data_IF_417426332639
#
_entry.id   IF_417426332639
#
_cell.length_a   1.000
_cell.length_b   1.000
_cell.length_c   1.000
_cell.angle_alpha   90.00
_cell.angle_beta   90.00
_cell.angle_gamma   90.00
#
_symmetry.space_group_name_H-M   'P 1'
#
loop_
_entity.id
_entity.type
_entity.pdbx_description
1 polymer ?
#
# COMPACT_ATOMS: atom_id res chain seq x y z
N UNK A 1 -11.68 6.76 -12.00
CA UNK A 1 -12.57 5.38 -11.35
C UNK A 1 -13.44 6.02 -9.68
N UNK A 2 -14.32 6.22 -9.30
CA UNK A 2 -14.64 6.40 -7.96
C UNK A 2 -14.56 5.53 -6.68
N UNK A 3 -13.69 5.43 -5.81
CA UNK A 3 -13.72 4.15 -4.75
C UNK A 3 -15.07 4.18 -4.39
N UNK A 4 -15.32 3.14 -3.46
CA UNK A 4 -16.44 2.82 -2.79
C UNK A 4 -15.97 2.96 -0.81
N UNK A 5 -16.93 3.83 -0.67
CA UNK A 5 -16.14 4.45 1.18
C UNK A 5 -15.97 3.62 1.54
N UNK A 6 -14.81 3.45 2.58
CA UNK A 6 -14.31 2.49 3.45
C UNK A 6 -13.53 1.69 2.49
N UNK A 7 -12.86 1.74 1.22
CA UNK A 7 -12.63 0.61 0.35
C UNK A 7 -11.53 -0.12 1.20
N UNK A 8 -11.44 -1.06 1.13
CA UNK A 8 -10.53 -1.74 2.12
C UNK A 8 -9.48 -2.23 1.09
N UNK A 9 -8.88 -2.08 -0.02
CA UNK A 9 -7.92 -1.70 -0.86
C UNK A 9 -6.87 -0.64 -0.63
N UNK A 10 -7.46 0.76 0.24
CA UNK A 10 -6.48 1.48 0.61
C UNK A 10 -5.93 1.10 1.73
N UNK A 11 -6.18 0.22 2.48
CA UNK A 11 -5.26 -0.03 3.51
C UNK A 11 -3.97 -0.68 3.37
N UNK A 12 -3.90 -0.90 2.36
CA UNK A 12 -2.13 -1.78 1.86
C UNK A 12 -1.68 -0.93 1.15
N UNK A 13 -1.91 0.06 0.56
CA UNK A 13 -1.07 1.21 0.07
C UNK A 13 -2.41 2.52 0.20
N UNK A 14 -1.54 3.95 0.32
CA UNK A 14 -1.80 5.26 0.31
C UNK A 14 -2.29 5.52 -1.29
N UNK A 15 -2.49 5.22 -1.81
CA UNK A 15 -3.30 5.65 -3.12
C UNK A 15 -4.66 5.77 -3.42
N UNK A 16 -5.33 6.86 -4.47
CA UNK A 16 -6.73 7.31 -4.60
C UNK A 16 -6.83 9.03 -3.96
N UNK A 17 -6.21 9.73 -4.51
CA UNK A 17 -6.51 10.81 -3.93
C UNK A 17 -8.23 11.14 -4.10
N UNK A 18 -8.73 11.86 -3.32
CA UNK A 18 -10.31 11.98 -2.90
C UNK A 18 -11.21 11.25 -3.40
N UNK A 19 -10.98 9.64 -3.24
CA UNK A 19 -11.75 8.76 -3.22
C UNK A 19 -11.20 8.59 -4.95
N UNK A 20 -10.56 8.33 -5.80
CA UNK A 20 -10.98 8.19 -7.55
C UNK A 20 -9.18 8.21 -7.42
N UNK A 21 -8.95 6.76 -8.45
CA UNK A 21 -7.69 6.18 -9.29
C UNK A 21 -8.38 6.57 -10.72
N UNK A 22 -7.22 7.86 -11.27
CA UNK A 22 -7.61 8.26 -12.30
C UNK A 22 -6.88 7.33 -13.60
N UNK A 23 -7.81 7.82 -14.71
CA UNK A 23 -7.29 7.10 -15.81
C UNK A 23 -6.88 5.81 -16.13
N UNK A 24 -7.65 4.85 -15.70
CA UNK A 24 -6.96 3.34 -15.83
C UNK A 24 -8.05 3.53 -16.87
N UNK A 25 -6.84 2.67 -17.90
CA UNK A 25 -7.72 2.04 -19.56
C UNK A 25 -8.58 0.59 -18.92
N UNK A 26 -9.36 0.37 -20.12
CA UNK A 26 -10.51 -0.49 -20.42
C UNK A 26 -10.74 -0.81 -21.62
N UNK A 27 -11.15 -1.84 -21.95
CA UNK A 27 -10.99 -2.52 -23.26
C UNK A 27 -12.58 -2.10 -23.41
N UNK A 28 -13.42 -1.55 -24.50
CA UNK A 28 -15.08 -1.52 -24.44
C UNK A 28 -15.15 -2.71 -24.47
N UNK A 29 -15.96 -3.47 -23.61
CA UNK A 29 -16.69 -4.78 -23.50
C UNK A 29 -16.10 -5.16 -21.95
N UNK A 30 -15.06 -5.09 -21.46
CA UNK A 30 -14.68 -5.09 -19.90
C UNK A 30 -15.15 -4.71 -18.75
N UNK A 31 -16.71 -4.36 -18.61
CA UNK A 31 -17.24 -4.25 -17.14
C UNK A 31 -18.02 -5.30 -16.83
N UNK A 32 -18.31 -4.87 -15.07
CA UNK A 32 -18.84 -5.66 -14.45
C UNK A 32 -20.18 -5.59 -14.75
N UNK A 33 -21.22 -6.80 -14.28
CA UNK A 33 -22.52 -6.60 -14.75
C UNK A 33 -23.56 -6.10 -13.65
N UNK A 34 -22.96 -5.27 -12.86
CA UNK A 34 -23.42 -4.57 -11.81
C UNK A 34 -24.17 -3.26 -11.86
N UNK A 35 -24.64 -3.18 -12.72
CA UNK A 35 -25.68 -1.77 -13.00
C UNK A 35 -26.92 -1.58 -12.57
N UNK A 36 -27.83 -0.11 -12.70
CA UNK A 36 -28.86 -0.62 -11.61
C UNK A 36 -29.64 -1.26 -12.07
N UNK A 37 -30.23 -2.01 -10.49
CA UNK A 37 -31.41 -3.14 -10.87
C UNK A 37 -30.82 -4.65 -11.06
N UNK A 38 -29.37 -4.95 -10.88
CA UNK A 38 -28.79 -5.90 -10.75
C UNK A 38 -29.20 -6.57 -9.35
N UNK A 39 -29.00 -7.71 -9.62
CA UNK A 39 -28.89 -8.80 -8.35
C UNK A 39 -27.31 -8.60 -7.90
N UNK A 40 -26.80 -8.30 -6.47
CA UNK A 40 -25.78 -8.55 -6.39
C UNK A 40 -25.27 -9.86 -5.36
N UNK A 41 -24.75 -10.78 -5.74
CA UNK A 41 -24.48 -12.04 -5.49
C UNK A 41 -24.31 -11.98 -3.77
N UNK A 42 -24.91 -12.61 -2.94
CA UNK A 42 -24.20 -12.12 -1.03
C UNK A 42 -22.72 -12.75 -1.15
N UNK A 43 -21.95 -11.95 -0.61
CA UNK A 43 -20.51 -12.50 -0.33
C UNK A 43 -19.73 -11.69 -1.48
N UNK A 44 -20.45 -10.49 -2.40
CA UNK A 44 -19.90 -9.30 -3.46
C UNK A 44 -19.28 -8.38 -2.69
N UNK A 45 -18.08 -7.61 -2.52
CA UNK A 45 -17.86 -6.66 -2.37
C UNK A 45 -17.05 -5.88 -3.03
N UNK A 46 -17.84 -4.83 -3.72
CA UNK A 46 -17.71 -3.83 -4.13
C UNK A 46 -16.54 -2.53 -3.60
N UNK A 47 -15.73 -2.52 -4.81
CA UNK A 47 -14.63 -1.49 -4.70
C UNK A 47 -14.97 0.00 -5.27
N UNK A 48 -14.86 -0.49 -6.98
CA UNK A 48 -15.10 0.78 -7.54
C UNK A 48 -16.09 0.57 -8.53
N UNK A 49 -16.40 2.09 -8.83
CA UNK A 49 -17.19 1.79 -10.07
C UNK A 49 -16.43 3.27 -10.84
N UNK A 50 -17.28 3.19 -12.23
CA UNK A 50 -16.95 4.68 -13.49
C UNK A 50 -17.42 5.59 -13.15
N UNK A 51 -16.74 6.84 -12.91
CA UNK A 51 -17.24 7.96 -12.49
C UNK A 51 -17.21 8.90 -13.63
N UNK A 52 -17.22 9.10 -15.01
CA UNK A 52 -17.39 9.31 -16.00
C UNK A 52 -18.32 8.72 -17.12
N UNK A 53 -19.02 9.24 -18.13
CA UNK A 53 -19.78 9.09 -19.37
C UNK A 53 -18.90 8.87 -20.20
N UNK A 54 -18.84 7.14 -20.56
CA UNK A 54 -18.11 6.60 -21.43
C UNK A 54 -18.95 5.66 -22.15
N UNK A 55 -18.83 5.13 -23.35
CA UNK A 55 -19.88 4.58 -24.41
C UNK A 55 -18.72 3.72 -24.16
N UNK A 56 -18.98 2.54 -24.43
CA UNK A 56 -18.53 0.92 -24.32
C UNK A 56 -18.00 1.25 -25.84
N UNK A 57 -16.71 0.95 -26.25
CA UNK A 57 -16.66 1.29 -27.62
C UNK A 57 -17.16 -0.22 -28.56
N UNK A 58 -17.26 -1.53 -28.04
CA UNK A 58 -18.17 -2.45 -28.79
C UNK A 58 -19.34 -2.97 -28.78
N UNK A 59 -20.22 -1.82 -27.62
CA UNK A 59 -21.64 -1.84 -26.64
C UNK A 59 -22.39 -0.79 -26.96
N UNK A 60 -21.64 0.38 -26.87
CA UNK A 60 -22.40 1.68 -26.97
C UNK A 60 -23.19 1.68 -25.71
N UNK A 61 -22.39 1.20 -24.74
CA UNK A 61 -23.30 0.93 -23.58
C UNK A 61 -22.83 2.11 -23.04
N UNK A 62 -23.50 3.06 -22.06
CA UNK A 62 -23.40 4.00 -20.46
C UNK A 62 -22.60 3.13 -19.70
N UNK A 63 -21.47 3.29 -19.14
CA UNK A 63 -20.59 2.68 -18.13
C UNK A 63 -20.44 3.31 -17.15
N UNK A 64 -21.34 4.84 -17.04
CA UNK A 64 -20.68 5.53 -15.69
C UNK A 64 -21.70 4.94 -14.77
N UNK A 65 -20.83 5.01 -13.29
CA UNK A 65 -21.90 4.34 -12.41
C UNK A 65 -21.53 2.67 -12.65
N UNK A 66 -21.16 2.16 -13.38
CA UNK A 66 -21.07 0.56 -13.05
C UNK A 66 -19.98 0.07 -12.24
N UNK A 67 -20.09 -0.91 -12.11
CA UNK A 67 -19.24 -1.26 -11.33
C UNK A 67 -17.57 -1.88 -11.89
N UNK A 68 -16.77 -1.10 -11.64
CA UNK A 68 -15.71 -1.68 -12.50
C UNK A 68 -14.37 -2.32 -11.46
N UNK A 69 -14.45 -2.84 -10.49
CA UNK A 69 -13.88 -3.72 -9.53
C UNK A 69 -14.60 -4.38 -8.10
N UNK A 70 -14.85 -5.26 -8.02
CA UNK A 70 -15.04 -5.85 -7.27
C UNK A 70 -14.79 -7.71 -6.30
N UNK A 71 -14.75 -8.00 -5.55
CA UNK A 71 -14.44 -9.23 -4.44
C UNK A 71 -15.85 -10.41 -4.58
N UNK A 72 -15.42 -11.00 -4.67
CA UNK A 72 -16.32 -12.56 -4.39
C UNK A 72 -15.76 -13.11 -3.05
N UNK A 73 -16.89 -14.03 -2.38
CA UNK A 73 -16.12 -15.10 -1.43
C UNK A 73 -17.50 -15.96 -1.05
N UNK A 74 -17.69 -16.72 -1.88
CA UNK A 74 -19.23 -17.63 -1.50
C UNK A 74 -19.49 -17.85 -0.08
N UNK A 75 -17.94 -18.72 0.65
CA UNK A 75 -18.61 -18.86 2.15
C UNK A 75 -17.08 -19.37 3.18
N UNK A 76 -16.57 -19.22 3.55
CA UNK A 76 -15.55 -19.81 4.29
C UNK A 76 -14.69 -20.45 3.98
N UNK A 77 -15.28 -21.48 3.55
CA UNK A 77 -14.15 -22.53 2.64
C UNK A 77 -13.60 -22.39 1.56
N UNK A 78 -14.59 -20.92 0.91
CA UNK A 78 -14.19 -20.92 -0.96
C UNK A 78 -13.19 -20.16 -1.03
N UNK A 79 -12.07 -20.00 -1.76
CA UNK A 79 -10.99 -19.27 -2.49
C UNK A 79 -11.86 -17.61 -2.38
N UNK A 80 -11.31 -16.51 -2.50
CA UNK A 80 -11.31 -15.28 -2.59
C UNK A 80 -11.43 -15.31 -4.35
N UNK A 81 -12.31 -14.49 -5.21
CA UNK A 81 -11.67 -13.91 -6.10
C UNK A 81 -12.11 -12.71 -6.35
N UNK A 82 -10.91 -11.62 -6.67
CA UNK A 82 -11.09 -10.51 -6.87
C UNK A 82 -11.08 -10.03 -8.96
N UNK A 83 -11.72 -9.15 -9.06
CA UNK A 83 -12.10 -8.83 -10.61
C UNK A 83 -12.25 -7.59 -10.83
N UNK A 84 -11.75 -6.70 -11.80
CA UNK A 84 -11.73 -5.79 -12.62
C UNK A 84 -11.59 -5.65 -13.88
N UNK A 85 -12.67 -5.24 -14.69
CA UNK A 85 -13.40 -4.59 -15.96
C UNK A 85 -12.10 -3.62 -16.29
N UNK A 86 -11.06 -3.08 -15.60
CA UNK A 86 -10.36 -2.01 -16.16
C UNK A 86 -9.03 -3.15 -16.30
N UNK A 87 -7.64 -2.35 -17.07
CA UNK A 87 -6.39 -2.61 -17.27
C UNK A 87 -4.98 -1.80 -16.50
N UNK A 88 -5.43 -1.90 -15.03
CA UNK A 88 -4.30 -1.40 -14.36
C UNK A 88 -2.97 -1.81 -14.41
N UNK A 89 -2.92 -3.28 -15.24
CA UNK A 89 -1.23 -3.61 -15.78
C UNK A 89 -0.70 -3.01 -17.09
N UNK A 90 -1.77 -2.24 -17.29
CA UNK A 90 -1.34 -1.43 -18.78
C UNK A 90 -0.09 -0.27 -18.61
N UNK A 91 -0.08 0.05 -16.66
CA UNK A 91 1.30 0.63 -16.60
C UNK A 91 2.51 -0.13 -15.55
N UNK A 92 2.95 0.89 -15.24
CA UNK A 92 4.70 0.15 -14.42
C UNK A 92 4.78 0.69 -13.84
N UNK A 93 3.83 1.78 -13.09
CA UNK A 93 3.95 2.68 -12.09
C UNK A 93 2.93 3.39 -11.60
N UNK A 94 3.14 4.20 -10.02
CA UNK A 94 1.83 4.37 -9.76
C UNK A 94 0.98 4.35 -8.98
N UNK A 95 -0.21 4.94 -9.15
CA UNK A 95 -1.40 4.69 -7.91
C UNK A 95 -1.98 3.23 -8.57
N UNK A 96 -2.16 3.12 -10.17
CA UNK A 96 -2.32 2.21 -11.00
C UNK A 96 -1.49 0.59 -10.76
N UNK A 97 -0.63 0.59 -10.05
CA UNK A 97 -0.19 -0.55 -9.90
C UNK A 97 -0.15 -1.25 -8.35
N UNK A 98 0.09 0.39 -7.68
CA UNK A 98 -0.47 -0.16 -6.17
C UNK A 98 -2.05 -0.48 -6.19
N UNK A 99 -2.96 0.12 -7.01
CA UNK A 99 -4.36 -0.83 -6.87
C UNK A 99 -4.15 -1.72 -7.00
N UNK A 100 -3.43 -2.64 -8.17
CA UNK A 100 -3.55 -3.88 -8.85
C UNK A 100 -2.73 -4.83 -7.39
N UNK A 101 -1.53 -4.04 -6.97
CA UNK A 101 -1.15 -5.24 -5.72
C UNK A 101 -2.17 -4.80 -4.75
N UNK A 102 -3.06 -4.12 -4.60
CA UNK A 102 -3.92 -4.07 -3.19
C UNK A 102 -4.90 -5.15 -3.59
N UNK A 103 -5.46 -5.38 -4.61
CA UNK A 103 -6.46 -6.66 -5.75
C UNK A 103 -5.50 -7.40 -4.93
N UNK A 104 -4.32 -8.03 -5.68
CA UNK A 104 -3.89 -9.35 -4.83
C UNK A 104 -3.36 -9.73 -3.52
N UNK A 105 -2.84 -8.56 -2.68
CA UNK A 105 -2.82 -8.65 -1.58
C UNK A 105 -4.75 -8.82 -0.57
N UNK A 106 -5.44 -8.75 -1.34
CA UNK A 106 -6.70 -8.32 -0.61
C UNK A 106 -7.50 -10.41 -0.75
N UNK A 107 -7.06 -10.43 -2.38
CA UNK A 107 -7.21 -11.85 -2.39
C UNK A 107 -6.77 -13.10 -1.40
N UNK A 108 -5.54 -12.43 -1.37
CA UNK A 108 -5.19 -13.69 -0.06
C UNK A 108 -5.51 -13.56 0.99
N UNK A 109 -5.71 -12.25 1.80
CA UNK A 109 -5.71 -11.72 3.19
C UNK A 109 -7.41 -11.72 3.87
N UNK A 110 -7.93 -10.53 2.55
CA UNK A 110 -9.45 -10.50 2.75
C UNK A 110 -9.47 -9.35 3.84
N UNK A 111 -8.96 -9.08 4.68
CA UNK A 111 -9.38 -7.93 5.75
C UNK A 111 -9.09 -6.59 5.11
N UNK A 112 -8.29 -6.61 3.99
CA UNK A 112 -8.30 -5.07 4.08
C UNK A 112 -6.96 -4.21 4.64
N UNK A 113 -6.25 -4.74 5.98
CA UNK A 113 -5.41 -4.56 6.63
C UNK A 113 -3.84 -5.12 6.05
N UNK A 114 -3.23 -3.73 6.17
CA UNK A 114 -1.47 -4.37 6.27
C UNK A 114 -1.25 -5.20 6.89
N UNK A 115 -0.42 -6.13 6.44
CA UNK A 115 0.89 -7.01 6.98
C UNK A 115 1.78 -6.21 8.16
N UNK A 116 1.56 -6.78 9.88
CA UNK A 116 2.24 -6.13 10.66
C UNK A 116 3.48 -6.86 10.76
N UNK A 117 4.87 -6.34 10.24
CA UNK A 117 6.19 -7.10 10.61
C UNK A 117 6.79 -7.37 11.85
N UNK A 118 5.65 -7.00 12.89
CA UNK A 118 5.93 -6.74 14.26
C UNK A 118 6.31 -5.75 15.27
N UNK A 119 6.35 -6.15 16.27
CA UNK A 119 6.07 -5.27 17.21
C UNK A 119 7.57 -4.25 17.71
N UNK A 120 7.37 -3.03 17.53
CA UNK A 120 9.46 -2.37 18.02
C UNK A 120 9.16 -2.26 19.26
N UNK A 121 10.21 -2.72 20.19
CA UNK A 121 10.52 -2.72 21.81
C UNK A 121 11.33 -1.54 21.72
N UNK A 122 11.26 -1.01 22.96
CA UNK A 122 12.23 0.07 23.46
C UNK A 122 13.38 -0.57 23.88
N UNK A 123 14.39 -0.07 23.34
CA UNK A 123 16.15 0.22 23.24
C UNK A 123 16.24 -1.14 22.56
N UNK A 124 15.41 -1.98 21.85
CA UNK A 124 15.64 -3.38 20.78
C UNK A 124 15.87 -2.40 19.03
N UNK A 125 16.95 -3.10 19.49
CA UNK A 125 17.40 -2.61 17.52
C UNK A 125 16.71 -4.13 16.36
N UNK A 126 15.65 -2.87 15.58
CA UNK A 126 14.80 -4.22 14.53
C UNK A 126 15.92 -4.13 13.48
N UNK A 127 16.00 -4.74 12.92
CA UNK A 127 16.98 -5.23 11.66
C UNK A 127 16.29 -5.49 10.62
N UNK A 128 15.99 -4.73 9.59
CA UNK A 128 15.28 -5.35 8.41
C UNK A 128 16.33 -5.62 6.81
N UNK A 129 16.89 -6.82 7.12
CA UNK A 129 18.02 -6.82 6.09
C UNK A 129 17.86 -7.93 5.31
N UNK A 130 17.03 -8.63 5.42
CA UNK A 130 16.21 -9.89 5.24
C UNK A 130 16.20 -10.25 3.49
N UNK A 131 16.85 -10.92 2.97
CA UNK A 131 16.05 -10.62 1.10
C UNK A 131 14.86 -11.31 1.30
N UNK A 132 14.44 -10.74 -0.04
CA UNK A 132 13.04 -10.87 0.17
C UNK A 132 12.71 -12.66 -0.76
N UNK A 133 13.83 -13.27 -0.71
CA UNK A 133 13.55 -15.14 -0.71
C UNK A 133 13.44 -15.78 0.14
N UNK A 134 13.83 -14.62 1.36
CA UNK A 134 13.82 -15.68 2.62
C UNK A 134 12.60 -15.76 3.05
N UNK A 135 12.52 -16.81 4.43
CA UNK A 135 11.57 -17.46 4.79
C UNK A 135 10.52 -16.87 5.40
N UNK A 136 11.28 -16.11 6.28
CA UNK A 136 11.02 -14.73 7.34
C UNK A 136 10.38 -13.50 6.89
N UNK A 137 9.55 -13.14 6.44
CA UNK A 137 8.86 -12.04 5.69
C UNK A 137 8.93 -11.01 6.64
N UNK A 138 9.19 -11.11 8.25
CA UNK A 138 9.13 -10.03 9.07
C UNK A 138 10.49 -9.48 8.87
N UNK A 139 11.25 -9.74 8.39
CA UNK A 139 12.74 -9.39 8.40
C UNK A 139 13.27 -8.64 7.18
N UNK A 140 12.53 -8.86 5.83
CA UNK A 140 12.64 -8.30 4.97
C UNK A 140 12.89 -6.89 4.72
N UNK A 141 14.10 -6.96 4.28
CA UNK A 141 14.42 -5.22 3.51
C UNK A 141 12.95 -4.91 2.84
N UNK A 142 13.58 -3.15 2.59
CA UNK A 142 11.88 -2.95 2.16
C UNK A 142 12.16 -2.55 0.07
N UNK A 143 11.33 -3.45 -0.59
CA UNK A 143 11.50 -3.13 -1.91
C UNK A 143 10.68 -1.85 -2.08
N UNK A 144 10.78 -1.64 -3.55
CA UNK A 144 9.96 -0.21 -4.47
C UNK A 144 8.71 0.07 -3.91
N UNK A 145 8.55 1.55 -3.59
CA UNK A 145 6.98 1.57 -3.31
C UNK A 145 6.92 1.05 -1.66
N UNK A 146 6.91 0.29 -1.46
CA UNK A 146 6.35 -0.88 -0.42
C UNK A 146 6.53 0.11 1.07
N UNK A 147 5.32 -0.47 1.84
CA UNK A 147 5.15 -0.13 3.41
C UNK A 147 5.59 -1.55 3.54
N UNK A 148 6.46 -0.97 5.50
CA UNK A 148 6.78 -1.97 6.57
C UNK A 148 5.69 -1.24 7.64
N UNK A 149 5.18 -2.22 7.98
CA UNK A 149 4.45 -1.27 9.41
C UNK A 149 5.01 -2.21 10.86
N UNK A 150 4.69 -1.32 11.93
CA UNK A 150 5.33 -1.95 12.67
C UNK A 150 3.98 -1.85 14.08
N UNK A 151 3.77 -2.32 15.10
CA UNK A 151 3.31 -2.24 16.15
C UNK A 151 4.26 -1.14 17.15
N UNK A 152 3.77 -0.44 17.83
CA UNK A 152 4.26 -0.18 19.15
C UNK A 152 3.48 0.42 20.15
N UNK A 153 3.49 -0.34 21.46
CA UNK A 153 2.92 -0.32 22.68
C UNK A 153 3.65 1.02 23.32
N UNK A 154 2.85 2.29 23.58
CA UNK A 154 3.39 3.06 24.49
C UNK A 154 2.86 3.36 25.87
N UNK A 155 3.45 2.91 26.96
CA UNK A 155 2.88 3.25 28.10
C UNK A 155 2.31 4.23 28.70
N UNK A 156 1.08 4.00 29.79
CA UNK A 156 1.21 4.99 30.70
C UNK A 156 2.41 6.37 31.45
N UNK A 157 2.52 7.37 31.13
CA UNK A 157 3.02 8.42 31.74
C UNK A 157 4.95 8.60 30.83
N UNK A 158 4.69 8.28 29.70
CA UNK A 158 6.21 8.52 28.93
C UNK A 158 5.77 10.15 28.28
N UNK A 159 7.17 10.44 28.25
CA UNK A 159 6.95 12.14 28.38
C UNK A 159 7.39 12.33 27.10
N UNK A 160 8.73 11.17 26.08
CA UNK A 160 8.59 11.44 24.83
C UNK A 160 9.06 9.92 24.24
N UNK A 161 8.74 10.11 23.11
CA UNK A 161 9.08 8.60 22.07
C UNK A 161 9.91 9.19 21.15
N UNK A 162 11.20 8.34 20.66
CA UNK A 162 11.75 8.50 20.03
C UNK A 162 11.96 7.32 19.18
N UNK A 163 12.09 7.78 17.70
CA UNK A 163 12.05 6.80 16.98
C UNK A 163 12.83 7.00 15.75
N UNK A 164 13.76 6.11 15.66
CA UNK A 164 15.27 6.30 14.71
C UNK A 164 14.93 4.86 13.35
N UNK A 165 15.00 5.55 12.67
CA UNK A 165 15.29 4.99 10.92
C UNK A 165 16.67 5.07 10.54
N UNK A 166 17.55 4.07 10.80
CA UNK A 166 18.77 4.53 10.00
C UNK A 166 19.13 3.43 8.82
N UNK A 167 19.62 3.87 7.81
CA UNK A 167 20.19 3.02 6.51
C UNK A 167 21.10 2.28 6.74
N UNK A 168 21.83 0.98 5.98
CA UNK A 168 23.11 0.32 6.44
C UNK A 168 24.05 1.02 5.17
N UNK A 169 25.28 1.01 6.24
CA UNK A 169 26.51 1.98 5.50
C UNK A 169 26.52 1.18 4.17
N UNK A 170 26.78 2.10 3.12
CA UNK A 170 27.00 2.02 1.30
C UNK A 170 25.37 1.81 1.22
N UNK A 171 24.58 1.61 1.49
CA UNK A 171 23.10 1.69 0.84
C UNK A 171 22.61 2.69 1.83
N UNK A 172 23.06 3.99 1.64
CA UNK A 172 22.58 5.30 2.13
C UNK A 172 21.74 6.07 1.12
N UNK A 173 22.44 5.36 -0.46
CA UNK A 173 21.78 6.24 -1.04
C UNK A 173 20.50 6.31 -1.67
N UNK A 174 19.46 5.75 -1.05
CA UNK A 174 18.14 5.59 -0.99
C UNK A 174 17.24 6.33 -0.39
N UNK A 175 16.47 6.87 -0.32
CA UNK A 175 15.17 7.50 0.00
C UNK A 175 14.29 6.43 0.53
N UNK A 176 14.19 6.94 2.16
CA UNK A 176 13.08 6.07 2.87
C UNK A 176 12.47 7.29 3.87
N UNK A 177 10.96 7.08 3.92
CA UNK A 177 10.37 7.71 4.57
C UNK A 177 10.10 7.35 6.31
N UNK A 178 9.80 8.02 6.89
CA UNK A 178 9.16 7.35 8.85
C UNK A 178 8.24 7.90 9.04
N UNK A 179 7.15 7.31 9.63
CA UNK A 179 5.90 7.82 9.93
C UNK A 179 5.18 7.10 10.71
N UNK A 180 4.07 8.02 11.55
CA UNK A 180 3.69 7.26 12.45
C UNK A 180 2.20 7.66 12.55
N UNK A 181 1.20 7.07 13.25
CA UNK A 181 -0.09 6.97 13.81
C UNK A 181 -0.32 6.25 15.03
N UNK A 182 -1.15 7.38 15.88
CA UNK A 182 -2.26 6.62 16.68
C UNK A 182 -2.95 5.75 16.40
N UNK A 183 -3.31 4.69 16.56
CA UNK A 183 -4.41 3.94 17.29
C UNK A 183 -4.90 3.33 15.36
N UNK A 184 -4.31 3.74 14.36
CA UNK A 184 -4.26 3.00 12.74
C UNK A 184 -3.32 2.77 11.98
N UNK A 185 -3.34 2.52 11.21
CA UNK A 185 -1.97 2.48 9.92
C UNK A 185 -1.72 3.73 9.28
N UNK A 186 -0.40 3.92 9.69
CA UNK A 186 0.26 5.21 8.99
C UNK A 186 0.76 4.95 7.49
N UNK A 187 0.14 6.03 6.62
CA UNK A 187 0.32 6.23 5.35
C UNK A 187 0.67 7.40 5.07
N UNK A 188 0.99 8.26 4.19
CA UNK A 188 1.52 9.69 4.08
C UNK A 188 0.03 10.94 4.22
N UNK A 189 -0.83 10.36 3.73
CA UNK A 189 -1.43 11.22 3.88
C UNK A 189 -2.50 11.23 5.71
N UNK A 190 -2.44 10.21 6.08
CA UNK A 190 -3.20 9.77 7.00
C UNK A 190 -2.20 9.79 8.91
N UNK A 191 -0.59 10.07 8.22
CA UNK A 191 0.23 10.00 9.45
C UNK A 191 0.03 11.04 10.49
N UNK A 192 -0.13 10.87 11.66
CA UNK A 192 0.22 12.36 12.69
C UNK A 192 1.32 13.07 12.47
N UNK A 193 2.44 12.05 12.20
CA UNK A 193 3.82 12.70 11.94
C UNK A 193 4.81 11.68 10.78
N UNK A 194 5.91 12.37 10.43
CA UNK A 194 6.09 12.03 9.45
C UNK A 194 7.41 12.59 9.02
N UNK A 195 8.59 12.16 8.38
CA UNK A 195 9.71 12.34 8.28
C UNK A 195 10.00 12.01 6.58
N UNK A 196 9.92 12.57 5.90
CA UNK A 196 10.12 12.90 4.18
C UNK A 196 11.16 13.00 4.00
N UNK A 197 12.20 13.53 4.74
CA UNK A 197 13.67 14.36 4.18
C UNK A 197 14.02 13.16 2.83
N UNK A 198 14.90 13.51 2.50
CA UNK A 198 16.18 12.80 1.74
C UNK A 198 16.69 11.80 2.67
N UNK A 199 17.18 10.64 2.18
CA UNK A 199 18.31 9.70 2.51
C UNK A 199 17.48 9.11 3.08
N UNK A 200 18.40 7.72 4.19
CA UNK A 200 17.72 6.77 4.89
C UNK A 200 17.66 7.21 6.26
N UNK A 201 18.38 7.80 6.70
CA UNK A 201 18.45 8.21 8.14
C UNK A 201 16.84 9.43 8.54
N UNK A 202 16.16 8.82 9.57
CA UNK A 202 15.00 9.79 9.88
C UNK A 202 14.94 9.84 11.24
N UNK A 203 14.51 10.52 11.79
CA UNK A 203 13.72 10.73 13.42
C UNK A 203 13.04 11.52 13.49
N UNK A 204 11.73 10.70 13.95
CA UNK A 204 10.38 11.29 14.57
C UNK A 204 10.90 11.24 16.47
N UNK A 205 10.15 12.19 16.52
CA UNK A 205 10.23 12.54 18.04
C UNK A 205 8.61 13.34 18.45
N UNK A 206 7.87 12.11 19.21
CA UNK A 206 6.63 11.96 19.85
C UNK A 206 6.66 12.73 21.22
N UNK A 207 6.32 14.09 21.15
CA UNK A 207 6.26 14.35 22.39
C UNK A 207 5.25 14.21 23.44
N UNK A 208 4.68 13.81 24.68
CA UNK A 208 3.35 13.04 25.31
C UNK A 208 2.80 12.51 25.03
N UNK A 209 3.07 11.63 24.10
CA UNK A 209 2.19 10.26 23.16
C UNK A 209 1.37 10.05 24.00
N UNK A 210 0.08 9.45 23.26
CA UNK A 210 -0.92 8.54 23.97
C UNK A 210 -0.41 7.75 24.49
N UNK A 211 -0.99 7.21 25.67
CA UNK A 211 -0.57 5.47 25.85
C UNK A 211 -1.73 5.33 25.22
N UNK A 212 -1.41 4.00 24.62
CA UNK A 212 -2.14 2.45 23.82
C UNK A 212 -0.65 2.03 22.62
N UNK A 213 -1.82 1.70 21.58
CA UNK A 213 -1.16 1.27 20.50
C UNK A 213 -0.62 2.53 19.51
N UNK A 214 0.05 2.71 18.78
CA UNK A 214 0.58 2.72 17.34
C UNK A 214 0.75 2.46 16.42
N UNK A 215 1.06 2.96 14.92
CA UNK A 215 2.11 2.22 14.48
C UNK A 215 2.90 2.75 13.88
N UNK A 216 3.79 2.14 13.56
CA UNK A 216 5.17 3.07 12.74
C UNK A 216 5.36 2.63 11.32
N UNK A 217 5.50 3.69 10.43
CA UNK A 217 5.58 2.93 9.14
C UNK A 217 7.20 3.50 8.51
N UNK A 218 7.38 2.23 7.93
CA UNK A 218 8.65 2.64 6.61
C UNK A 218 8.54 3.09 5.51
N UNK A 219 8.12 3.56 4.72
CA UNK A 219 7.89 3.57 3.23
C UNK A 219 9.19 3.57 2.40
N UNK A 220 9.22 2.74 1.34
CA UNK A 220 10.40 2.95 0.12
C UNK A 220 10.07 4.04 -0.69
N UNK A 221 11.06 5.36 -0.91
CA UNK A 221 10.51 6.92 -2.16
C UNK A 221 11.13 5.82 -3.43
N UNK A 222 12.43 5.92 -3.12
CA UNK A 222 12.87 5.22 -4.05
C UNK A 222 12.67 4.13 -5.30
N UNK A 223 12.59 4.43 -6.23
CA UNK A 223 11.48 3.96 -7.23
C UNK A 223 12.31 3.66 -8.49
N UNK A 224 12.48 2.34 -9.16
CA UNK A 224 13.06 2.13 -10.62
C UNK A 224 12.05 3.12 -11.41
N UNK A 225 12.73 3.43 -12.39
CA UNK A 225 11.94 4.21 -13.73
C UNK A 225 12.01 3.01 -14.94
N UNK A 226 10.81 3.28 -15.46
CA UNK A 226 11.09 2.82 -16.86
C UNK A 226 10.78 3.61 -18.02
N UNK A 227 11.07 2.92 -19.14
CA UNK A 227 10.87 3.79 -20.12
C UNK A 227 10.48 2.36 -21.09
N UNK A 228 9.46 3.06 -22.44
CA UNK A 228 9.59 2.38 -23.68
C UNK A 228 10.95 1.43 -24.43
N UNK A 229 11.21 0.43 -24.34
CA UNK A 229 12.14 -0.23 -25.44
C UNK A 229 11.48 -0.77 -26.53
N UNK A 230 12.82 -1.01 -27.30
CA UNK A 230 12.64 -1.91 -28.60
C UNK A 230 11.46 -3.27 -28.54
N UNK A 231 11.49 -3.90 -27.48
CA UNK A 231 10.72 -5.23 -27.16
C UNK A 231 10.00 -5.34 -25.86
N UNK A 232 9.27 -4.02 -25.28
CA UNK A 232 8.19 -3.75 -23.82
C UNK A 232 9.08 -3.00 -23.13
N UNK A 233 8.54 -2.59 -22.04
CA UNK A 233 9.13 -2.30 -21.04
C UNK A 233 10.56 -2.76 -20.08
N UNK A 234 11.07 -1.26 -20.77
CA UNK A 234 12.98 -1.36 -20.21
C UNK A 234 12.89 -1.16 -18.55
N UNK A 235 13.46 -1.52 -17.25
CA UNK A 235 13.57 -1.03 -16.52
C UNK A 235 14.92 -0.10 -16.29
N UNK A 236 14.85 0.82 -16.07
CA UNK A 236 16.23 1.39 -16.00
C UNK A 236 16.18 2.62 -14.28
N UNK A 237 17.86 3.11 -13.74
CA UNK A 237 17.57 3.99 -13.00
C UNK A 237 17.94 3.11 -12.03
N UNK A 238 17.69 3.22 -11.06
CA UNK A 238 17.75 2.39 -9.50
C UNK A 238 17.14 1.05 -9.62
N UNK A 239 17.43 0.71 -10.25
CA UNK A 239 17.19 -1.19 -10.44
C UNK A 239 17.52 -1.83 -9.04
N UNK A 240 18.47 -1.54 -8.50
CA UNK A 240 18.95 -1.93 -7.38
C UNK A 240 17.60 -1.77 -6.33
N UNK A 241 17.05 -1.04 -6.33
CA UNK A 241 15.84 -1.43 -4.94
C UNK A 241 14.44 -2.30 -5.20
N UNK A 242 15.01 -2.63 -6.33
CA UNK A 242 14.01 -4.10 -6.38
C UNK A 242 14.68 -5.14 -5.51
N UNK A 243 15.74 -5.38 -5.21
CA UNK A 243 16.10 -6.60 -4.51
C UNK A 243 16.20 -5.97 -3.08
N UNK A 244 15.62 -4.41 -2.17
CA UNK A 244 15.07 -4.73 -1.21
C UNK A 244 16.32 -3.28 -0.98
N UNK A 245 15.84 -2.21 0.14
CA UNK A 245 16.64 -1.67 0.96
C UNK A 245 16.39 -1.81 1.93
N UNK A 246 18.03 -2.52 2.28
CA UNK A 246 18.10 -2.82 4.03
C UNK A 246 18.03 -1.20 5.06
N UNK A 247 17.40 -1.21 6.45
CA UNK A 247 17.44 -0.40 7.16
C UNK A 247 17.50 -1.06 9.21
N UNK A 248 17.24 -0.23 9.52
CA UNK A 248 17.46 -0.49 10.88
C UNK A 248 16.49 0.59 11.15
N UNK A 249 15.13 -0.01 12.53
CA UNK A 249 14.90 0.50 13.44
C UNK A 249 14.92 0.59 14.60
N UNK A 250 14.78 1.77 15.51
CA UNK A 250 14.97 1.58 17.20
C UNK A 250 13.94 2.68 17.72
N UNK A 251 13.07 2.48 18.74
CA UNK A 251 12.71 3.20 19.59
C UNK A 251 13.11 3.24 21.09
N UNK A 252 13.01 4.83 21.58
CA UNK A 252 13.14 4.81 23.37
C UNK A 252 12.32 5.63 23.53
N UNK A 253 11.97 5.37 25.29
CA UNK A 253 11.45 6.04 25.94
C UNK A 253 12.27 7.17 26.49
N UNK A 254 11.88 8.10 26.98
CA UNK A 254 11.90 9.18 28.46
C UNK A 254 10.50 9.83 29.43
#
# INVERSE_FOLDING_TARGET
MTMAPHNPLLKYYDFGKDMKVDSIRHNGGCFAYFGEGSIIPEGTEIFMRYDYDTVAVNSRAQIHGEVSTWAYKANDKSGRVVMTGSHPEAVVSGERLQFMAAMVQYAMEGNGQPTVKGELRPNEIRQMIKGTADNDPAYTAIGDRQYHHFTLTVPKGVKKARITLNGIEGKDNFDLSLLAKEGDFAFHRTAHLQDVSLGCDKTLVIEKPKAGQWYIAVRCETTVETRNGKYGTEYIGRRDVLNGVPYTLCVTFE
#
